data_IF_684417499129
#
_entry.id   IF_684417499129
#
_cell.length_a   1.000
_cell.length_b   1.000
_cell.length_c   1.000
_cell.angle_alpha   90.00
_cell.angle_beta   90.00
_cell.angle_gamma   90.00
#
_symmetry.space_group_name_H-M   'P 1'
#
loop_
_entity.id
_entity.type
_entity.pdbx_description
1 polymer ?
#
# COMPACT_ATOMS: atom_id res chain seq x y z
N UNK A 1 -7.01 11.61 42.98
CA UNK A 1 -7.13 12.37 42.05
C UNK A 1 -6.20 13.43 41.90
N UNK A 2 -5.15 13.60 40.93
CA UNK A 2 -4.26 14.57 41.24
C UNK A 2 -3.94 15.80 41.59
N UNK A 3 -3.43 16.59 42.33
CA UNK A 3 -3.63 18.00 42.84
C UNK A 3 -3.41 18.84 41.82
N UNK A 4 -4.36 19.89 41.99
CA UNK A 4 -4.19 21.33 41.29
C UNK A 4 -2.83 21.75 40.70
N UNK A 5 -2.20 21.78 41.89
CA UNK A 5 -0.48 22.20 41.94
C UNK A 5 0.20 21.36 41.07
N UNK A 6 -0.17 19.64 40.65
CA UNK A 6 0.64 18.90 40.48
C UNK A 6 0.63 19.04 38.73
N UNK A 7 -0.65 19.07 38.25
CA UNK A 7 -1.18 19.57 36.65
C UNK A 7 -0.42 20.53 36.44
N UNK A 8 -0.87 21.69 37.35
CA UNK A 8 -0.23 22.78 36.63
C UNK A 8 1.08 22.88 36.59
N UNK A 9 2.03 22.16 37.55
CA UNK A 9 3.33 21.90 37.97
C UNK A 9 3.75 20.95 36.06
N UNK A 10 3.08 20.08 35.98
CA UNK A 10 3.34 19.63 35.10
C UNK A 10 3.12 20.25 33.47
N UNK A 11 2.05 21.09 33.42
CA UNK A 11 1.70 21.74 31.88
C UNK A 11 3.14 23.23 31.92
N UNK A 12 3.70 23.76 33.15
CA UNK A 12 4.79 24.42 33.24
C UNK A 12 5.58 23.74 32.76
N UNK A 13 6.45 22.90 33.61
CA UNK A 13 7.43 22.20 32.46
C UNK A 13 7.54 21.28 31.79
N UNK A 14 6.27 20.75 31.01
CA UNK A 14 6.05 20.75 29.70
C UNK A 14 6.19 21.73 28.47
N UNK A 15 5.67 22.80 29.09
CA UNK A 15 5.71 24.20 28.28
C UNK A 15 7.26 24.84 28.28
N UNK A 16 7.73 24.96 29.17
CA UNK A 16 9.30 25.41 29.34
C UNK A 16 10.06 24.28 28.71
N UNK A 17 10.05 23.03 28.71
CA UNK A 17 10.96 22.00 27.60
C UNK A 17 10.22 22.48 26.17
N UNK A 18 9.31 22.31 25.43
CA UNK A 18 8.49 22.58 24.30
C UNK A 18 9.25 23.97 23.69
N UNK A 19 9.46 25.41 24.72
CA UNK A 19 9.64 26.52 24.74
C UNK A 19 11.34 26.28 24.14
N UNK A 20 12.29 25.51 25.28
CA UNK A 20 13.65 25.21 24.82
C UNK A 20 13.94 24.43 23.45
N UNK A 21 13.30 23.39 23.60
CA UNK A 21 13.24 22.48 22.18
C UNK A 21 12.93 23.61 20.94
N UNK A 22 12.17 24.44 20.67
CA UNK A 22 11.87 25.56 19.97
C UNK A 22 12.72 26.38 19.80
N UNK A 23 13.45 26.92 20.67
CA UNK A 23 14.44 27.76 20.79
C UNK A 23 15.69 27.49 19.69
N UNK A 24 16.18 25.89 20.35
CA UNK A 24 16.96 25.04 19.72
C UNK A 24 17.09 25.05 18.09
N UNK A 25 15.33 24.33 17.67
CA UNK A 25 15.20 24.36 16.40
C UNK A 25 15.28 25.36 15.74
N UNK A 26 15.00 26.64 16.08
CA UNK A 26 15.02 27.88 15.40
C UNK A 26 16.33 28.39 15.25
N UNK A 27 17.23 28.26 16.46
CA UNK A 27 18.38 28.74 16.04
C UNK A 27 19.47 27.90 15.06
N UNK A 28 19.13 26.53 14.90
CA UNK A 28 19.76 25.62 14.19
C UNK A 28 18.93 25.75 12.69
N UNK A 29 18.17 26.07 12.97
CA UNK A 29 17.34 25.86 11.46
C UNK A 29 17.89 27.27 10.52
N UNK A 30 17.80 28.44 11.53
CA UNK A 30 18.55 30.09 11.43
C UNK A 30 20.19 29.60 10.73
N UNK A 31 20.95 29.07 11.66
CA UNK A 31 22.07 28.29 10.85
C UNK A 31 22.17 27.85 9.64
N UNK A 32 21.24 26.87 10.04
CA UNK A 32 21.43 25.72 8.56
C UNK A 32 20.90 26.55 7.15
N UNK A 33 19.97 27.70 7.45
CA UNK A 33 19.62 28.55 6.10
C UNK A 33 20.53 29.53 5.67
N UNK A 34 21.48 30.03 6.16
CA UNK A 34 22.77 30.83 6.46
C UNK A 34 23.92 30.11 5.64
N UNK A 35 24.29 28.80 6.08
CA UNK A 35 25.48 28.30 6.11
C UNK A 35 25.29 27.03 5.20
N UNK A 36 24.31 26.46 5.05
CA UNK A 36 24.06 25.10 4.25
C UNK A 36 22.84 25.68 2.87
N UNK A 37 23.68 25.42 2.03
CA UNK A 37 22.70 25.76 0.62
C UNK A 37 22.06 24.60 0.25
N UNK A 38 21.01 24.77 0.21
CA UNK A 38 19.57 24.36 -0.49
C UNK A 38 19.91 22.40 -1.29
N UNK A 39 21.08 22.86 -1.97
CA UNK A 39 21.53 21.20 -2.66
C UNK A 39 21.81 20.45 -1.92
N UNK A 40 22.61 21.03 -0.73
CA UNK A 40 23.18 20.06 0.22
C UNK A 40 22.53 19.29 1.40
N UNK A 41 21.04 20.10 1.90
CA UNK A 41 19.62 19.96 2.32
C UNK A 41 19.26 18.33 1.56
N UNK A 42 19.28 18.77 0.04
CA UNK A 42 18.02 17.93 -0.87
C UNK A 42 19.70 16.69 -1.02
N UNK A 43 20.71 16.83 -1.02
CA UNK A 43 21.88 15.72 -0.97
C UNK A 43 22.03 14.84 0.49
N UNK A 44 21.57 15.77 1.64
CA UNK A 44 21.07 14.90 2.70
C UNK A 44 19.79 14.36 2.97
N UNK A 45 19.14 14.68 2.97
CA UNK A 45 17.58 14.30 2.66
C UNK A 45 17.43 12.93 1.95
N UNK A 46 18.18 12.94 0.48
CA UNK A 46 17.88 12.06 -0.68
C UNK A 46 18.68 11.11 0.20
N UNK A 47 19.93 11.11 0.75
CA UNK A 47 20.79 10.03 1.05
C UNK A 47 20.40 9.55 2.76
N UNK A 48 19.45 10.46 3.41
CA UNK A 48 19.33 9.52 4.63
C UNK A 48 17.76 9.06 4.26
N UNK A 49 16.85 9.49 3.51
CA UNK A 49 15.99 9.04 2.74
C UNK A 49 16.17 7.48 2.26
N UNK A 50 17.59 7.41 1.45
CA UNK A 50 18.31 6.12 0.69
C UNK A 50 18.44 5.04 1.79
N UNK A 51 18.29 5.53 3.44
CA UNK A 51 18.61 4.61 4.66
C UNK A 51 17.50 3.46 4.62
N UNK A 52 16.59 3.87 4.22
CA UNK A 52 15.18 2.82 4.58
C UNK A 52 15.18 2.15 2.96
N UNK A 53 15.76 2.27 2.52
CA UNK A 53 16.06 1.56 1.22
C UNK A 53 16.42 -0.07 1.33
N UNK A 54 14.70 -0.50 2.36
CA UNK A 54 15.11 -2.16 3.04
C UNK A 54 15.97 -3.02 1.66
N UNK A 55 16.63 -3.95 2.02
CA UNK A 55 16.91 -5.20 1.08
C UNK A 55 15.20 -5.61 0.90
N UNK A 56 14.71 -5.14 -0.11
CA UNK A 56 13.71 -6.00 -0.52
C UNK A 56 13.86 -7.39 -0.69
N UNK A 57 13.09 -7.99 0.01
CA UNK A 57 13.33 -9.52 0.41
C UNK A 57 12.50 -10.44 -0.82
N UNK A 58 12.99 -10.97 -1.41
CA UNK A 58 12.34 -11.78 -2.87
C UNK A 58 11.35 -11.49 -2.57
N UNK A 59 10.39 -11.07 -3.73
CA UNK A 59 8.77 -11.06 -3.79
C UNK A 59 8.36 -12.51 -4.07
N UNK A 60 7.67 -13.03 -4.31
CA UNK A 60 6.77 -14.06 -4.81
C UNK A 60 5.55 -13.29 -5.22
N UNK A 61 5.02 -13.64 -6.35
CA UNK A 61 4.03 -13.59 -7.07
C UNK A 61 3.24 -14.99 -7.31
N UNK A 62 1.52 -14.85 -6.93
CA UNK A 62 1.37 -15.92 -7.63
C UNK A 62 0.24 -15.58 -8.62
N UNK A 63 0.30 -16.25 -9.83
CA UNK A 63 -0.62 -15.86 -11.13
C UNK A 63 -1.89 -16.62 -10.63
N UNK A 64 -3.07 -16.00 -10.93
CA UNK A 64 -4.48 -16.99 -10.89
C UNK A 64 -5.04 -16.52 -12.38
N UNK A 65 -5.14 -17.16 -12.99
CA UNK A 65 -5.60 -17.05 -14.55
C UNK A 65 -6.69 -16.77 -14.40
N UNK A 66 -7.90 -15.99 -15.28
CA UNK A 66 -9.26 -16.22 -15.54
C UNK A 66 -9.95 -17.13 -15.58
N UNK A 67 -9.29 -18.15 -16.52
CA UNK A 67 -9.69 -19.31 -17.15
C UNK A 67 -8.75 -20.04 -16.96
N UNK A 68 -9.02 -21.21 -16.34
CA UNK A 68 -8.06 -22.55 -16.40
C UNK A 68 -8.50 -23.60 -17.95
N UNK A 69 -7.71 -22.85 -18.99
CA UNK A 69 -8.44 -23.46 -20.44
C UNK A 69 -9.70 -23.11 -20.47
N UNK A 70 -10.89 -24.07 -21.06
CA UNK A 70 -12.15 -23.68 -21.34
C UNK A 70 -13.03 -23.14 -20.04
N UNK A 71 -12.65 -23.89 -18.96
CA UNK A 71 -13.69 -23.69 -17.55
C UNK A 71 -12.55 -22.39 -17.06
N UNK A 72 -13.80 -21.20 -16.49
CA UNK A 72 -13.86 -20.40 -15.40
C UNK A 72 -12.83 -20.90 -14.21
N UNK A 73 -11.76 -19.94 -14.00
CA UNK A 73 -11.36 -20.59 -12.55
C UNK A 73 -11.62 -20.76 -11.34
N UNK A 74 -12.23 -21.49 -10.68
CA UNK A 74 -12.90 -21.14 -9.33
C UNK A 74 -12.38 -20.30 -8.21
N UNK A 75 -10.76 -20.18 -8.21
CA UNK A 75 -10.12 -19.32 -7.62
C UNK A 75 -9.75 -17.83 -7.99
N UNK A 76 -9.93 -17.80 -9.36
CA UNK A 76 -9.81 -16.32 -9.47
C UNK A 76 -11.51 -15.63 -9.07
N UNK A 77 -13.12 -16.52 -9.66
CA UNK A 77 -13.88 -16.04 -9.15
C UNK A 77 -14.09 -15.71 -7.79
N UNK A 78 -13.30 -16.84 -6.84
CA UNK A 78 -13.60 -16.89 -5.08
C UNK A 78 -12.59 -15.12 -4.53
N UNK A 79 -11.75 -14.85 -5.64
CA UNK A 79 -10.36 -14.14 -5.56
C UNK A 79 -11.18 -12.71 -5.78
N UNK A 80 -11.92 -12.58 -6.78
CA UNK A 80 -12.66 -11.46 -7.09
C UNK A 80 -13.63 -11.24 -6.28
N UNK A 81 -14.38 -11.67 -6.21
CA UNK A 81 -15.58 -11.92 -5.32
C UNK A 81 -14.71 -11.28 -3.51
N UNK A 82 -13.86 -12.31 -2.92
CA UNK A 82 -13.09 -11.21 -2.23
C UNK A 82 -12.71 -9.82 -2.19
N UNK A 83 -12.08 -9.98 -3.51
CA UNK A 83 -11.14 -8.12 -3.67
C UNK A 83 -12.21 -7.62 -3.55
N UNK A 84 -13.58 -7.77 -4.32
CA UNK A 84 -14.99 -6.70 -4.28
C UNK A 84 -15.07 -6.48 -2.45
N UNK A 85 -14.86 -7.13 -1.57
CA UNK A 85 -15.28 -6.83 -0.15
C UNK A 85 -13.94 -6.00 0.62
N UNK A 86 -12.76 -5.64 -0.10
CA UNK A 86 -11.64 -4.91 0.22
C UNK A 86 -11.88 -3.68 -0.44
N UNK A 87 -12.48 -2.94 -1.30
CA UNK A 87 -12.86 -1.92 -1.78
C UNK A 87 -12.88 -1.13 -0.66
N UNK A 88 -12.70 0.38 -0.58
CA UNK A 88 -13.04 1.23 -0.01
C UNK A 88 -12.85 2.74 -0.50
N UNK A 89 -13.82 3.53 0.02
CA UNK A 89 -13.39 5.01 -0.44
C UNK A 89 -12.18 5.55 -0.64
N UNK A 90 -11.01 5.29 -0.17
CA UNK A 90 -9.45 5.57 -0.67
C UNK A 90 -9.31 5.76 -1.80
N UNK A 91 -10.09 5.09 -2.90
CA UNK A 91 -9.54 4.23 -4.00
C UNK A 91 -10.01 5.05 -5.05
N UNK A 92 -8.75 5.77 -5.51
CA UNK A 92 -8.97 6.63 -6.68
C UNK A 92 -9.79 6.27 -7.90
N UNK A 93 -9.52 5.31 -8.38
CA UNK A 93 -10.77 4.70 -9.21
C UNK A 93 -11.24 3.24 -8.90
N UNK A 94 -12.47 3.13 -8.99
CA UNK A 94 -13.13 1.61 -9.00
C UNK A 94 -14.27 1.10 -10.57
N UNK A 95 -14.20 0.35 -11.01
CA UNK A 95 -14.78 -0.25 -11.68
C UNK A 95 -16.21 -0.68 -11.46
N UNK A 96 -17.52 -0.47 -12.28
CA UNK A 96 -18.48 -0.54 -11.44
C UNK A 96 -19.29 -1.09 -13.04
N UNK A 97 -20.14 -2.10 -12.67
CA UNK A 97 -21.22 -2.95 -13.51
C UNK A 97 -22.29 -3.73 -12.71
N UNK A 98 -23.42 -3.70 -14.19
CA UNK A 98 -24.90 -3.75 -12.94
C UNK A 98 -25.43 -4.63 -14.01
N UNK A 99 -25.69 -6.04 -14.22
CA UNK A 99 -26.73 -6.75 -14.93
C UNK A 99 -28.00 -5.98 -14.60
N UNK A 100 -28.72 -6.67 -15.90
CA UNK A 100 -30.35 -6.32 -15.93
C UNK A 100 -30.89 -7.09 -14.62
N UNK A 101 -30.48 -7.88 -13.86
CA UNK A 101 -30.74 -9.11 -12.86
C UNK A 101 -30.34 -8.91 -11.74
N UNK A 102 -29.63 -7.85 -11.79
CA UNK A 102 -28.67 -8.03 -10.28
C UNK A 102 -29.49 -6.22 -9.59
N UNK A 103 -29.70 -6.40 -8.56
CA UNK A 103 -30.61 -5.05 -7.77
C UNK A 103 -29.48 -4.35 -7.25
N UNK A 104 -28.38 -4.72 -6.81
CA UNK A 104 -27.31 -3.78 -6.43
C UNK A 104 -25.88 -3.79 -7.74
N UNK A 105 -25.38 -2.45 -7.72
CA UNK A 105 -24.12 -2.36 -8.10
C UNK A 105 -23.21 -3.63 -7.66
N UNK A 106 -22.71 -3.73 -8.91
CA UNK A 106 -21.42 -4.64 -8.72
C UNK A 106 -19.98 -4.14 -8.74
N UNK A 107 -19.32 -3.93 -7.95
CA UNK A 107 -18.00 -3.20 -7.44
C UNK A 107 -16.57 -3.89 -7.55
N UNK A 108 -15.79 -3.58 -8.58
CA UNK A 108 -14.25 -4.32 -9.39
C UNK A 108 -13.56 -3.53 -8.49
N UNK A 109 -12.35 -3.48 -8.97
CA UNK A 109 -11.11 -3.22 -9.21
C UNK A 109 -10.56 -2.43 -10.45
N UNK A 110 -10.05 -1.80 -10.61
CA UNK A 110 -9.60 -1.28 -11.87
C UNK A 110 -8.52 -1.49 -12.33
N UNK A 111 -8.18 -2.22 -13.45
CA UNK A 111 -6.83 -2.47 -14.05
C UNK A 111 -5.30 -1.78 -13.83
N UNK A 112 -4.46 -2.58 -12.71
CA UNK A 112 -3.24 -1.94 -12.54
C UNK A 112 -3.41 -1.24 -11.12
N UNK A 113 -4.60 -1.17 -10.26
CA UNK A 113 -5.01 -0.54 -8.64
C UNK A 113 -4.34 -1.98 -8.03
N UNK A 114 -3.80 -1.52 -6.82
CA UNK A 114 -3.21 -2.76 -6.11
C UNK A 114 -4.17 -2.68 -4.66
N UNK A 115 -4.87 -3.77 -4.44
CA UNK A 115 -5.05 -3.65 -2.77
C UNK A 115 -3.90 -4.27 -1.80
N UNK A 116 -3.64 -3.43 -0.99
CA UNK A 116 -3.17 -4.19 -0.15
C UNK A 116 -3.61 -4.72 1.37
N UNK A 117 -3.57 -5.91 1.15
CA UNK A 117 -4.31 -6.70 2.88
C UNK A 117 -2.98 -7.07 3.51
N UNK A 118 -3.79 -7.51 5.03
CA UNK A 118 -2.63 -8.48 5.91
C UNK A 118 -3.51 -9.59 6.19
N UNK A 119 -2.71 -10.48 6.27
CA UNK A 119 -2.87 -12.03 6.34
C UNK A 119 -2.09 -12.83 7.49
N UNK A 120 -3.08 -12.94 8.77
CA UNK A 120 -1.60 -13.34 9.71
C UNK A 120 -0.70 -12.21 10.05
N UNK A 121 -0.48 -10.95 9.35
CA UNK A 121 0.56 -10.21 9.38
C UNK A 121 1.82 -10.05 8.54
N UNK A 122 1.60 -10.71 7.58
CA UNK A 122 2.18 -10.65 6.48
C UNK A 122 1.44 -9.84 4.98
N UNK A 123 2.09 -9.15 4.49
CA UNK A 123 1.71 -7.94 3.64
C UNK A 123 1.48 -8.75 2.44
N UNK A 124 -0.28 -8.60 2.43
CA UNK A 124 -0.22 -9.40 0.57
C UNK A 124 -0.87 -8.10 -0.39
N UNK A 125 -0.51 -7.83 -1.59
CA UNK A 125 -0.64 -6.85 -2.85
C UNK A 125 -1.27 -7.70 -3.60
N UNK A 126 -2.84 -7.44 -4.00
CA UNK A 126 -3.76 -8.32 -4.87
C UNK A 126 -3.67 -7.04 -6.50
N UNK A 127 -3.48 -7.89 -7.42
CA UNK A 127 -3.51 -6.73 -8.40
C UNK A 127 -4.26 -7.33 -9.65
N UNK A 128 -5.38 -6.81 -10.58
CA UNK A 128 -5.76 -7.19 -11.95
C UNK A 128 -4.73 -6.70 -12.62
N UNK A 129 -4.35 -6.89 -13.45
CA UNK A 129 -3.61 -7.05 -14.60
C UNK A 129 -4.44 -7.69 -16.15
N UNK A 130 -3.90 -7.60 -17.20
CA UNK A 130 -3.71 -8.54 -18.70
C UNK A 130 -2.80 -8.74 -18.85
N UNK A 131 -2.75 -10.01 -19.52
CA UNK A 131 -1.53 -10.97 -19.78
C UNK A 131 -0.97 -9.77 -20.97
N UNK A 132 0.07 -9.45 -21.02
CA UNK A 132 0.79 -8.49 -22.29
C UNK A 132 1.09 -9.29 -23.48
N UNK A 133 0.58 -8.19 -24.60
CA UNK A 133 -0.02 -8.53 -25.94
C UNK A 133 1.06 -8.95 -27.47
N UNK A 134 1.87 -9.30 -26.25
CA UNK A 134 3.57 -9.81 -26.89
C UNK A 134 3.58 -11.20 -28.17
N UNK A 135 2.53 -11.85 -27.64
CA UNK A 135 2.40 -13.44 -28.92
C UNK A 135 0.79 -13.84 -29.16
N UNK A 136 -0.11 -12.94 -29.53
CA UNK A 136 -1.34 -13.51 -30.21
C UNK A 136 -1.52 -12.33 -31.27
N UNK A 137 -1.57 -12.22 -32.37
CA UNK A 137 -2.25 -11.36 -32.86
C UNK A 137 -3.42 -12.95 -33.28
N UNK A 138 -4.45 -12.84 -33.11
CA UNK A 138 -5.53 -13.80 -33.54
C UNK A 138 -6.54 -13.64 -32.27
N UNK A 139 -6.61 -13.31 -30.81
CA UNK A 139 -7.54 -13.66 -29.99
C UNK A 139 -7.79 -12.38 -29.09
N UNK A 140 -8.95 -11.96 -29.41
CA UNK A 140 -9.20 -10.49 -29.15
C UNK A 140 -10.43 -10.94 -27.44
N UNK A 141 -9.74 -11.90 -27.23
CA UNK A 141 -10.12 -12.02 -25.31
C UNK A 141 -8.77 -11.52 -24.29
N UNK A 142 -8.93 -10.61 -24.19
CA UNK A 142 -7.86 -9.93 -23.29
C UNK A 142 -7.97 -10.85 -22.00
N UNK A 143 -7.34 -12.13 -21.63
CA UNK A 143 -7.19 -13.10 -20.34
C UNK A 143 -6.71 -11.86 -19.76
N UNK A 144 -7.64 -11.33 -18.53
CA UNK A 144 -7.06 -11.02 -17.31
C UNK A 144 -6.56 -12.05 -16.10
N UNK A 145 -6.10 -11.58 -15.48
CA UNK A 145 -5.42 -12.33 -14.42
C UNK A 145 -5.33 -11.49 -12.65
N UNK A 146 -5.60 -12.21 -12.10
CA UNK A 146 -5.15 -11.86 -10.74
C UNK A 146 -3.46 -11.87 -10.32
N UNK A 147 -3.00 -11.11 -9.80
CA UNK A 147 -1.52 -11.60 -9.21
C UNK A 147 -1.50 -11.02 -7.53
N UNK A 148 -1.02 -12.21 -7.20
CA UNK A 148 -0.86 -11.99 -5.41
C UNK A 148 0.60 -12.00 -5.21
N UNK A 149 0.96 -10.01 -4.84
CA UNK A 149 2.14 -10.86 -4.37
C UNK A 149 2.40 -10.72 -2.92
N UNK A 150 3.55 -11.37 -2.20
CA UNK A 150 4.17 -11.02 -0.75
C UNK A 150 5.50 -11.36 -0.89
N UNK A 151 6.31 -11.54 0.39
CA UNK A 151 7.39 -11.71 0.94
C UNK A 151 7.95 -13.53 0.46
N UNK A 152 8.74 -14.04 -0.53
CA UNK A 152 9.20 -15.03 -0.87
C UNK A 152 9.35 -15.98 0.45
N UNK A 153 9.93 -15.31 1.53
CA UNK A 153 10.38 -16.10 2.97
C UNK A 153 8.48 -16.84 3.56
N UNK A 154 7.15 -16.52 3.30
CA UNK A 154 5.86 -17.29 3.60
C UNK A 154 5.40 -17.85 2.52
N UNK A 155 5.85 -18.28 1.83
CA UNK A 155 5.14 -18.98 0.53
C UNK A 155 5.01 -20.08 1.04
N UNK A 156 5.46 -20.78 2.00
CA UNK A 156 4.69 -22.20 2.53
C UNK A 156 3.75 -22.13 3.54
N UNK A 157 3.82 -21.16 4.39
CA UNK A 157 2.63 -20.49 4.83
C UNK A 157 0.91 -20.03 4.29
N UNK A 158 1.31 -18.97 3.08
CA UNK A 158 0.55 -18.88 2.21
C UNK A 158 -0.36 -20.17 1.37
N UNK A 159 0.44 -21.05 1.03
CA UNK A 159 0.17 -21.62 0.04
C UNK A 159 -0.41 -23.22 0.85
N UNK A 160 -0.38 -23.18 2.27
CA UNK A 160 -0.38 -24.82 3.18
C UNK A 160 -1.71 -24.15 3.82
N UNK A 161 -2.47 -23.41 3.39
CA UNK A 161 -4.38 -22.54 3.73
C UNK A 161 -4.98 -23.23 3.04
#
# INVERSE_FOLDING_TARGET
MPSTSSVLSAYTTFTASAMLVRTVIKEVQTLTNQIIPKPIQELILSKLGGFVRNQASPQMTIIIEEFNGYSMNQLYESSEIYLRTKINPSFNRVKVSKSPKEKSLTLTINKGEKIIDKFEGIQLIWEITTKDEKDRKHDATKNRVIELSFDKKYMEQVLST
#
